data_IF_757945632104
#
_entry.id   IF_757945632104
#
_cell.length_a   1.000
_cell.length_b   1.000
_cell.length_c   1.000
_cell.angle_alpha   90.00
_cell.angle_beta   90.00
_cell.angle_gamma   90.00
#
_symmetry.space_group_name_H-M   'P 1'
#
loop_
_entity.id
_entity.type
_entity.pdbx_description
1 polymer ?
#
# COMPACT_ATOMS: atom_id res chain seq x y z
N UNK A 1 4.27 10.25 -3.07
CA UNK A 1 4.84 8.85 -2.69
C UNK A 1 5.11 8.05 -3.94
N UNK A 2 6.04 6.75 -3.95
CA UNK A 2 6.18 6.00 -5.08
C UNK A 2 5.65 4.39 -4.48
N UNK A 3 5.08 3.29 -4.68
CA UNK A 3 4.46 2.13 -4.22
C UNK A 3 5.41 1.15 -5.04
N UNK A 4 6.55 0.86 -4.11
CA UNK A 4 7.41 -0.45 -4.16
C UNK A 4 7.07 -1.64 -4.50
N UNK A 5 6.04 -1.92 -2.95
CA UNK A 5 5.44 -3.24 -2.76
C UNK A 5 4.10 -2.77 -2.42
N UNK A 6 3.12 -3.59 -2.97
CA UNK A 6 1.42 -3.53 -2.16
C UNK A 6 1.12 -5.13 -2.48
N UNK A 7 0.55 -5.11 -0.96
CA UNK A 7 -0.03 -6.32 -0.83
C UNK A 7 -1.73 -6.22 -0.24
N UNK A 8 -2.42 -6.79 -1.01
CA UNK A 8 -3.97 -6.91 0.11
C UNK A 8 -4.46 -7.79 1.01
N UNK A 9 -5.13 -7.08 1.74
CA UNK A 9 -4.95 -8.27 2.86
C UNK A 9 -6.68 -8.39 3.29
N UNK A 10 -6.95 -9.26 4.04
CA UNK A 10 -8.85 -9.33 4.22
C UNK A 10 -9.01 -7.89 5.13
N UNK A 11 -9.92 -7.51 4.92
CA UNK A 11 -11.01 -6.09 6.21
C UNK A 11 -10.28 -5.30 4.90
N UNK A 12 -10.63 -5.11 3.56
CA UNK A 12 -10.05 -4.28 2.71
C UNK A 12 -8.87 -3.07 2.84
N UNK A 13 -7.56 -3.83 3.30
CA UNK A 13 -6.15 -3.50 3.88
C UNK A 13 -5.36 -3.69 2.92
N UNK A 14 -4.85 -2.30 2.06
CA UNK A 14 -3.85 -2.76 1.82
C UNK A 14 -2.79 -2.09 2.77
N UNK A 15 -1.74 -3.40 2.52
CA UNK A 15 -0.09 -3.05 2.99
C UNK A 15 0.92 -2.53 2.31
N UNK A 16 1.54 -1.28 1.88
CA UNK A 16 2.08 -0.65 1.08
C UNK A 16 3.11 -0.48 1.79
N UNK A 17 4.22 -0.92 0.64
CA UNK A 17 5.97 0.00 0.70
C UNK A 17 6.23 0.95 0.23
N UNK A 18 6.72 2.16 0.45
CA UNK A 18 7.14 3.41 -0.08
C UNK A 18 8.29 3.25 -0.45
N UNK A 19 9.10 3.78 -1.57
CA UNK A 19 10.57 4.23 -2.07
C UNK A 19 11.25 4.60 -1.03
N UNK A 20 10.75 5.33 -0.24
CA UNK A 20 11.68 5.75 1.17
C UNK A 20 11.67 5.07 1.65
N UNK A 21 11.13 4.09 1.92
CA UNK A 21 11.18 2.70 2.99
C UNK A 21 9.95 2.52 4.06
N UNK A 22 8.74 3.70 3.93
CA UNK A 22 8.28 3.56 4.62
C UNK A 22 6.56 2.03 4.80
N UNK A 23 6.64 1.79 5.70
CA UNK A 23 5.59 0.44 5.55
C UNK A 23 4.38 0.97 6.31
N UNK A 24 2.79 1.06 5.11
CA UNK A 24 1.91 1.27 5.70
C UNK A 24 0.93 0.55 5.33
N UNK A 25 -0.24 0.84 6.38
CA UNK A 25 -1.58 0.17 6.09
C UNK A 25 -2.34 1.17 5.37
N UNK A 26 -3.36 0.90 4.38
CA UNK A 26 -4.30 1.69 3.69
C UNK A 26 -5.81 1.07 4.06
N UNK A 27 -6.68 1.65 4.37
CA UNK A 27 -8.30 0.97 4.79
C UNK A 27 -8.83 1.87 3.49
N UNK A 28 -9.38 0.56 2.74
CA UNK A 28 -9.60 1.01 1.54
C UNK A 28 -11.87 1.52 1.95
N UNK A 29 -11.94 0.24 3.27
CA UNK A 29 -13.53 0.31 3.78
C UNK A 29 -14.52 1.76 3.17
N UNK A 30 -13.65 3.28 3.66
CA UNK A 30 -14.24 4.63 3.62
C UNK A 30 -14.73 4.78 1.95
N UNK A 31 -14.50 4.08 1.20
CA UNK A 31 -14.66 4.17 -0.26
C UNK A 31 -15.27 3.29 -0.84
N UNK A 32 -15.87 2.43 -0.21
CA UNK A 32 -16.77 1.11 -1.21
C UNK A 32 -18.05 1.74 -0.68
N UNK A 33 -18.41 3.11 -0.11
CA UNK A 33 -20.04 3.92 -0.25
C UNK A 33 -19.83 4.53 -1.23
N UNK A 34 -19.12 4.62 -2.45
CA UNK A 34 -19.32 5.61 -3.60
C UNK A 34 -18.93 4.34 -4.92
N UNK A 35 -20.05 4.79 -5.64
CA UNK A 35 -20.10 3.86 -7.18
C UNK A 35 -19.12 2.96 -7.36
N UNK A 36 -17.72 4.21 -7.92
CA UNK A 36 -16.75 3.57 -8.19
C UNK A 36 -15.76 2.41 -7.97
N UNK A 37 -16.69 2.44 -6.41
CA UNK A 37 -15.62 1.32 -5.75
C UNK A 37 -16.65 0.36 -5.04
N UNK A 38 -17.91 0.33 -5.69
CA UNK A 38 -19.28 -0.66 -5.39
C UNK A 38 -18.46 -2.44 -5.95
N UNK A 39 -17.77 -2.26 -7.14
CA UNK A 39 -17.48 -4.14 -7.26
C UNK A 39 -16.54 -4.54 -6.38
N UNK A 40 -15.71 -3.55 -5.51
CA UNK A 40 -14.28 -3.62 -4.64
C UNK A 40 -15.10 -4.38 -3.03
N UNK A 41 -16.52 -4.07 -3.36
CA UNK A 41 -17.06 -4.80 -2.04
C UNK A 41 -17.23 -6.07 -2.19
N UNK A 42 -16.90 -7.12 -2.99
CA UNK A 42 -16.03 -8.37 -3.27
C UNK A 42 -15.03 -8.31 -3.00
N UNK A 43 -14.79 -9.47 -1.99
CA UNK A 43 -13.30 -9.40 -1.69
C UNK A 43 -12.63 -10.37 -2.78
N UNK A 44 -12.76 -10.66 -3.70
CA UNK A 44 -12.29 -11.30 -4.60
C UNK A 44 -12.12 -10.63 -5.55
N UNK A 45 -12.17 -9.47 -6.03
CA UNK A 45 -12.25 -8.00 -6.47
C UNK A 45 -11.23 -7.72 -6.17
N UNK A 46 -11.78 -7.31 -5.20
CA UNK A 46 -10.50 -6.40 -4.15
C UNK A 46 -9.03 -7.12 -4.42
N UNK A 47 -8.90 -8.12 -4.08
CA UNK A 47 -7.66 -8.90 -3.94
C UNK A 47 -6.89 -8.65 -5.07
N UNK A 48 -7.59 -8.92 -6.79
CA UNK A 48 -6.80 -8.16 -7.89
C UNK A 48 -6.37 -6.85 -7.83
N UNK A 49 -5.82 -6.20 -6.79
CA UNK A 49 -4.78 -5.38 -6.95
C UNK A 49 -3.95 -5.28 -7.94
N UNK A 50 -3.58 -4.02 -8.28
CA UNK A 50 -2.65 -3.69 -9.37
C UNK A 50 -1.75 -2.69 -9.03
N UNK A 51 0.04 -2.86 -8.94
CA UNK A 51 0.81 -1.54 -8.33
C UNK A 51 0.82 -1.17 -10.04
N UNK A 52 0.25 0.70 -9.81
CA UNK A 52 0.66 1.51 -11.09
C UNK A 52 1.60 2.16 -10.95
N UNK A 53 2.74 1.99 -9.76
CA UNK A 53 3.79 3.19 -9.01
C UNK A 53 3.40 4.23 -8.37
N UNK A 54 2.55 5.16 -8.56
CA UNK A 54 1.91 6.24 -8.32
C UNK A 54 0.43 6.06 -7.83
N UNK A 55 -0.14 5.14 -8.17
CA UNK A 55 -1.73 4.81 -8.49
C UNK A 55 -2.15 3.29 -7.96
N UNK A 56 -2.73 2.77 -7.27
CA UNK A 56 -3.06 1.14 -7.33
C UNK A 56 -4.48 1.22 -8.54
N UNK A 57 -4.62 -0.21 -8.69
CA UNK A 57 -5.96 0.15 -9.88
C UNK A 57 -6.45 -1.82 -9.66
N UNK A 58 -7.89 -1.59 -10.15
CA UNK A 58 -8.48 -3.23 -10.23
C UNK A 58 -8.87 -3.49 -11.47
N UNK A 59 -9.33 -4.62 -11.42
CA UNK A 59 -9.84 -4.87 -12.72
C UNK A 59 -11.15 -3.88 -13.49
N UNK A 60 -12.07 -3.98 -12.20
CA UNK A 60 -13.06 -3.19 -12.45
C UNK A 60 -12.93 -1.37 -12.66
N UNK A 61 -11.56 -0.79 -12.88
CA UNK A 61 -11.39 -0.09 -13.41
C UNK A 61 -11.45 1.24 -12.47
N UNK A 62 -11.80 0.82 -11.32
CA UNK A 62 -11.05 1.65 -9.80
C UNK A 62 -10.01 1.97 -9.28
N UNK A 63 -9.57 2.94 -9.04
CA UNK A 63 -8.32 3.04 -8.78
C UNK A 63 -8.09 4.20 -7.79
N UNK A 64 -6.80 4.29 -6.60
CA UNK A 64 -6.99 5.15 -6.01
C UNK A 64 -5.13 6.07 -6.56
N UNK A 65 -4.77 7.11 -6.15
CA UNK A 65 -3.52 7.45 -6.29
C UNK A 65 -3.08 7.41 -4.90
N UNK A 66 -1.43 7.11 -5.37
CA UNK A 66 -0.74 7.07 -4.13
C UNK A 66 -0.41 8.70 -3.20
N UNK A 67 -1.25 9.79 -3.36
CA UNK A 67 -1.32 10.85 -3.09
C UNK A 67 -2.23 10.82 -2.22
N UNK A 68 -3.22 9.83 -2.05
CA UNK A 68 -4.36 9.68 -1.41
C UNK A 68 -4.44 8.80 -0.40
N UNK A 69 -3.02 8.04 -0.58
CA UNK A 69 -3.06 6.95 -0.01
C UNK A 69 -2.34 7.46 1.08
N UNK A 70 -1.47 7.90 0.60
CA UNK A 70 0.12 8.79 1.36
C UNK A 70 -0.65 9.67 2.46
N UNK A 71 -1.63 10.43 2.05
CA UNK A 71 -2.32 11.12 3.00
C UNK A 71 -3.16 10.53 3.95
N UNK A 72 -3.94 9.49 4.22
CA UNK A 72 -4.64 8.79 4.80
C UNK A 72 -3.91 6.94 5.68
N UNK A 73 -3.31 6.93 5.01
CA UNK A 73 -2.54 5.45 5.37
C UNK A 73 -1.87 5.59 6.93
N UNK A 74 -2.05 4.35 7.37
CA UNK A 74 -1.60 4.23 8.97
C UNK A 74 0.22 4.07 8.71
N UNK A 75 1.19 4.49 8.74
CA UNK A 75 2.80 4.18 8.97
C UNK A 75 2.58 3.18 10.21
N UNK A 76 2.88 2.18 9.81
CA UNK A 76 3.35 1.16 10.77
C UNK A 76 4.69 0.53 10.88
N UNK A 77 5.53 1.19 10.25
CA UNK A 77 7.40 0.95 10.19
C UNK A 77 7.83 1.38 9.06
N UNK A 78 9.14 1.15 9.08
CA UNK A 78 10.19 1.60 7.96
C UNK A 78 10.98 0.16 7.90
N UNK A 79 10.88 0.19 6.65
CA UNK A 79 12.16 -1.36 6.26
C UNK A 79 13.57 -0.76 6.30
N UNK A 80 14.22 -1.32 6.73
CA UNK A 80 15.69 -1.26 7.09
C UNK A 80 16.32 -1.08 6.11
N UNK A 81 16.65 0.15 5.55
CA UNK A 81 17.18 0.29 4.30
C UNK A 81 18.96 -0.38 4.75
N UNK A 82 19.40 -1.20 4.02
CA UNK A 82 20.50 -1.81 3.95
C UNK A 82 21.88 -0.89 4.92
N UNK A 83 21.68 -0.43 6.05
CA UNK A 83 22.55 0.19 6.65
C UNK A 83 24.03 -0.41 6.59
N UNK A 84 25.37 -0.19 5.73
CA UNK A 84 26.56 -0.43 6.39
C UNK A 84 26.83 -1.21 7.45
N UNK A 85 27.87 -2.56 6.68
CA UNK A 85 28.34 -3.40 7.83
C UNK A 85 29.38 -2.32 8.59
N UNK A 86 29.21 -2.51 10.29
CA UNK A 86 30.54 -2.13 11.15
C UNK A 86 30.82 -3.17 11.83
N UNK A 87 32.12 -3.18 10.92
CA UNK A 87 33.39 -4.22 11.64
C UNK A 87 33.79 -4.40 12.64
N UNK A 88 34.04 -5.00 13.10
CA UNK A 88 34.78 -5.08 14.65
C UNK A 88 35.70 -4.54 15.12
N UNK A 89 35.24 -3.66 16.22
CA UNK A 89 36.65 -2.68 16.75
C UNK A 89 37.61 -4.61 17.60
N UNK A 90 38.84 -4.53 17.27
CA UNK A 90 39.94 -5.08 17.69
C UNK A 90 40.19 -4.58 19.15
N UNK A 91 40.21 -5.48 20.34
CA UNK A 91 41.18 -5.15 21.49
C UNK A 91 42.19 -6.45 21.59
#
# INVERSE_FOLDING_TARGET
MRIVELHPQPNWILSIVADDGRIGNFDVSPYLGYEAFERLRDPGEFMRVSNGKYFVEWDCGADLSADTIEAQWRVVGKADSPQAVAQPRRA
#
